data_IF_754260852924
#
_entry.id   IF_754260852924
#
_cell.length_a   1.000
_cell.length_b   1.000
_cell.length_c   1.000
_cell.angle_alpha   90.00
_cell.angle_beta   90.00
_cell.angle_gamma   90.00
#
_symmetry.space_group_name_H-M   'P 1'
#
loop_
_entity.id
_entity.type
_entity.pdbx_description
1 polymer ?
#
# COMPACT_ATOMS: atom_id res chain seq x y z
N UNK A 1 9.68 3.71 -25.92
CA UNK A 1 9.80 5.11 -26.68
C UNK A 1 10.95 5.84 -25.93
N UNK A 2 11.67 6.81 -26.67
CA UNK A 2 12.47 7.85 -26.33
C UNK A 2 12.19 9.35 -26.88
N UNK A 3 12.63 10.39 -26.07
CA UNK A 3 12.52 11.82 -26.56
C UNK A 3 11.92 12.73 -25.27
N UNK A 4 11.46 14.26 -25.83
CA UNK A 4 10.35 14.21 -24.88
C UNK A 4 8.99 14.34 -25.27
N UNK A 5 8.59 14.59 -24.19
CA UNK A 5 7.24 14.88 -24.59
C UNK A 5 6.13 16.27 -24.84
N UNK A 6 5.89 16.19 -26.40
CA UNK A 6 6.01 17.22 -27.11
C UNK A 6 4.31 18.10 -26.57
N UNK A 7 4.43 19.28 -26.60
CA UNK A 7 3.57 20.58 -25.74
C UNK A 7 1.87 19.86 -26.37
N UNK A 8 2.47 19.50 -27.98
CA UNK A 8 1.17 19.26 -28.50
C UNK A 8 0.16 18.16 -27.81
N UNK A 9 1.00 17.31 -26.74
CA UNK A 9 0.21 16.02 -26.16
C UNK A 9 -0.67 16.79 -25.32
N UNK A 10 -0.70 18.20 -24.72
CA UNK A 10 -1.08 18.84 -23.84
C UNK A 10 -2.93 19.35 -24.51
N UNK A 11 -3.08 19.50 -25.75
CA UNK A 11 -3.82 19.79 -26.44
C UNK A 11 -4.74 18.89 -26.44
N UNK A 12 -4.56 17.22 -26.13
CA UNK A 12 -5.10 16.09 -26.42
C UNK A 12 -5.77 16.22 -24.52
N UNK A 13 -5.69 16.74 -23.99
CA UNK A 13 -6.25 16.97 -22.47
C UNK A 13 -7.66 17.03 -22.44
N UNK A 14 -8.20 17.29 -23.29
CA UNK A 14 -9.83 17.84 -23.33
C UNK A 14 -10.40 16.36 -23.80
N UNK A 15 -9.79 14.98 -24.35
CA UNK A 15 -10.38 14.03 -24.68
C UNK A 15 -9.71 12.90 -24.39
N UNK A 16 -8.45 12.75 -23.73
CA UNK A 16 -7.32 11.51 -22.69
C UNK A 16 -8.02 11.66 -21.12
N UNK A 17 -8.56 10.62 -20.79
CA UNK A 17 -8.69 10.08 -19.50
C UNK A 17 -7.45 9.68 -18.75
N UNK A 18 -6.66 9.08 -19.84
CA UNK A 18 -5.66 8.43 -18.96
C UNK A 18 -4.40 8.84 -19.97
N UNK A 19 -3.07 8.99 -18.78
CA UNK A 19 -1.90 9.46 -19.78
C UNK A 19 -0.92 8.61 -19.24
N UNK A 20 -1.22 7.14 -19.54
CA UNK A 20 0.41 6.00 -18.83
C UNK A 20 0.97 5.58 -20.20
N UNK A 21 2.82 6.49 -19.36
CA UNK A 21 3.90 6.40 -20.12
C UNK A 21 5.45 5.91 -19.46
N UNK A 22 4.45 5.03 -18.37
CA UNK A 22 5.57 4.46 -17.35
C UNK A 22 6.68 3.30 -18.28
N UNK A 23 7.37 3.27 -17.75
CA UNK A 23 8.45 2.23 -18.23
C UNK A 23 8.97 2.60 -19.69
N UNK A 24 9.55 3.85 -19.69
CA UNK A 24 9.97 4.28 -21.24
C UNK A 24 11.46 5.01 -20.65
N UNK A 25 12.03 5.94 -21.84
CA UNK A 25 13.04 6.51 -21.69
C UNK A 25 13.11 7.29 -22.41
N UNK A 26 11.53 8.06 -21.86
CA UNK A 26 11.41 9.86 -22.06
C UNK A 26 11.99 10.57 -21.40
N UNK A 27 12.68 11.61 -21.63
CA UNK A 27 13.60 12.40 -20.69
C UNK A 27 12.87 13.97 -21.07
N UNK A 28 13.99 14.64 -20.30
CA UNK A 28 13.44 16.22 -20.81
C UNK A 28 12.95 16.93 -19.59
N UNK A 29 12.14 18.36 -18.96
CA UNK A 29 10.92 18.65 -18.66
C UNK A 29 10.25 18.19 -18.99
N UNK A 30 9.15 17.88 -17.81
CA UNK A 30 7.47 17.87 -18.35
C UNK A 30 7.09 18.72 -18.79
N UNK A 31 5.98 18.55 -19.99
CA UNK A 31 5.09 19.52 -20.95
C UNK A 31 4.63 20.21 -19.75
N UNK A 32 4.33 21.23 -19.74
CA UNK A 32 3.75 22.69 -19.44
C UNK A 32 2.48 23.25 -20.07
N UNK A 33 1.40 22.39 -20.91
CA UNK A 33 0.40 22.45 -21.67
C UNK A 33 -0.60 21.69 -21.55
N UNK A 34 -0.95 21.89 -20.08
CA UNK A 34 -2.48 21.06 -19.73
C UNK A 34 -3.29 22.23 -19.60
N UNK A 35 -4.64 21.72 -20.32
CA UNK A 35 -5.86 22.79 -20.31
C UNK A 35 -6.63 22.46 -19.22
N UNK A 36 -7.20 23.80 -19.09
CA UNK A 36 -8.02 24.38 -18.53
C UNK A 36 -9.48 23.52 -18.46
N UNK A 37 -9.66 22.37 -17.61
CA UNK A 37 -11.17 21.20 -17.76
C UNK A 37 -10.94 20.38 -18.60
N UNK A 38 -9.28 20.16 -18.32
CA UNK A 38 -8.70 19.08 -18.66
C UNK A 38 -9.31 17.76 -18.27
N UNK A 39 -10.02 16.35 -18.99
CA UNK A 39 -10.69 15.45 -18.80
C UNK A 39 -9.42 14.09 -18.21
N UNK A 40 -8.31 14.58 -17.79
CA UNK A 40 -7.45 13.70 -17.17
C UNK A 40 -7.51 13.39 -15.94
N UNK A 41 -8.29 12.17 -15.69
CA UNK A 41 -7.88 10.95 -13.97
C UNK A 41 -6.66 10.45 -13.73
N UNK A 42 -6.07 10.28 -14.97
CA UNK A 42 -4.88 9.37 -14.48
C UNK A 42 -3.48 9.51 -14.79
N UNK A 43 -2.69 10.14 -14.70
CA UNK A 43 -0.65 10.72 -15.15
C UNK A 43 -0.01 9.82 -14.38
N UNK A 44 0.38 8.82 -15.35
CA UNK A 44 1.69 7.84 -14.99
C UNK A 44 2.60 7.95 -15.70
N UNK A 45 3.75 9.12 -15.29
CA UNK A 45 5.23 9.13 -16.54
C UNK A 45 5.96 8.11 -15.29
N UNK A 46 5.87 6.99 -14.36
CA UNK A 46 7.00 6.41 -13.80
C UNK A 46 7.91 6.02 -14.40
N UNK A 47 9.32 5.78 -13.70
CA UNK A 47 10.27 4.69 -14.96
C UNK A 47 10.48 5.38 -15.88
N UNK A 48 10.94 6.60 -15.64
CA UNK A 48 12.13 7.81 -17.22
C UNK A 48 12.61 8.34 -16.67
N UNK A 49 12.74 8.94 -17.80
CA UNK A 49 14.02 10.31 -17.44
C UNK A 49 13.95 11.77 -17.32
N UNK A 50 12.66 12.16 -16.75
CA UNK A 50 12.38 13.51 -16.21
C UNK A 50 12.89 14.07 -15.56
N UNK A 51 13.35 15.64 -15.47
CA UNK A 51 14.62 16.22 -15.07
C UNK A 51 13.40 17.77 -14.76
N UNK A 52 14.24 18.47 -13.59
CA UNK A 52 13.69 20.18 -14.02
C UNK A 52 12.41 20.10 -12.76
N UNK A 53 11.81 20.91 -12.63
CA UNK A 53 10.40 21.12 -11.97
C UNK A 53 9.37 20.89 -12.52
N UNK A 54 8.44 20.50 -11.40
CA UNK A 54 6.70 20.40 -12.00
C UNK A 54 5.76 21.24 -12.33
N UNK A 55 5.31 21.19 -14.03
CA UNK A 55 4.54 21.85 -14.36
C UNK A 55 3.58 22.50 -13.62
N UNK A 56 3.24 24.07 -13.39
CA UNK A 56 2.25 24.30 -12.72
C UNK A 56 0.93 24.42 -13.33
N UNK A 57 1.05 24.00 -14.67
CA UNK A 57 -0.53 24.09 -15.18
C UNK A 57 -0.48 22.21 -14.57
N UNK A 58 -0.22 21.65 -14.12
CA UNK A 58 -1.23 20.68 -13.29
C UNK A 58 -2.47 20.81 -12.50
N UNK A 59 -1.98 22.26 -11.84
CA UNK A 59 -3.34 22.50 -11.75
C UNK A 59 -4.97 22.87 -12.28
N UNK A 60 -4.28 22.71 -13.72
CA UNK A 60 -5.62 22.67 -15.00
C UNK A 60 -6.02 21.34 -14.36
N UNK A 61 -5.58 20.24 -14.05
CA UNK A 61 -6.15 18.93 -14.28
C UNK A 61 -6.93 18.47 -13.03
N UNK A 62 -8.53 19.51 -12.68
CA UNK A 62 -9.42 19.02 -11.86
C UNK A 62 -9.95 18.18 -11.68
N UNK A 63 -9.84 17.13 -12.74
CA UNK A 63 -10.52 15.88 -12.49
C UNK A 63 -9.41 14.88 -11.87
N UNK A 64 -7.78 14.99 -11.78
CA UNK A 64 -6.73 14.19 -11.76
C UNK A 64 -7.25 13.46 -10.37
N UNK A 65 -7.34 12.02 -10.52
CA UNK A 65 -7.43 11.22 -9.26
C UNK A 65 -5.55 10.82 -8.88
N UNK A 66 -5.04 10.55 -9.93
CA UNK A 66 -3.83 9.55 -9.63
C UNK A 66 -2.62 10.60 -10.53
N UNK A 67 -1.78 11.09 -9.69
CA UNK A 67 -0.44 11.94 -10.45
C UNK A 67 1.22 10.75 -9.52
N UNK A 68 1.48 9.94 -10.69
CA UNK A 68 2.56 9.05 -10.84
C UNK A 68 3.56 9.54 -11.14
N UNK A 69 5.10 9.90 -10.64
CA UNK A 69 6.13 10.60 -10.93
C UNK A 69 7.43 9.71 -10.81
N UNK A 70 7.24 8.55 -10.03
CA UNK A 70 7.99 7.77 -9.59
C UNK A 70 9.05 7.57 -10.24
N UNK A 71 10.01 7.07 -9.69
CA UNK A 71 11.69 6.70 -10.52
C UNK A 71 12.02 7.78 -11.61
N UNK A 72 12.16 8.68 -11.59
CA UNK A 72 12.89 9.73 -12.55
C UNK A 72 13.88 10.44 -11.72
N UNK A 73 14.07 11.78 -12.50
CA UNK A 73 15.26 12.57 -12.12
C UNK A 73 15.01 14.10 -11.83
N UNK A 74 13.35 14.16 -11.39
CA UNK A 74 12.88 15.60 -11.48
C UNK A 74 13.52 16.11 -9.96
N UNK A 75 14.04 17.44 -10.33
CA UNK A 75 14.61 18.33 -8.73
C UNK A 75 13.42 19.60 -8.96
N UNK A 76 13.07 19.78 -7.26
CA UNK A 76 11.78 20.22 -7.16
C UNK A 76 12.11 20.23 -6.15
N UNK A 77 10.86 21.67 -5.14
CA UNK A 77 10.76 21.42 -3.67
C UNK A 77 8.97 20.52 -3.87
N UNK A 78 8.97 20.18 -2.64
CA UNK A 78 7.74 19.81 -2.44
C UNK A 78 6.58 20.78 -2.85
N UNK A 79 5.46 20.04 -3.53
CA UNK A 79 4.93 20.54 -4.64
C UNK A 79 3.41 20.93 -4.09
N UNK A 80 3.03 21.44 -2.88
CA UNK A 80 1.65 21.94 -1.81
C UNK A 80 0.25 22.37 -2.58
N UNK A 81 1.19 23.18 -3.69
CA UNK A 81 0.40 23.59 -4.95
C UNK A 81 -0.95 22.44 -5.34
N UNK A 82 -0.33 21.14 -5.38
CA UNK A 82 -1.19 19.58 -6.06
C UNK A 82 -1.79 19.68 -5.10
N UNK A 83 -2.12 20.07 -4.19
CA UNK A 83 -3.36 19.70 -2.96
C UNK A 83 -4.80 20.66 -3.36
N UNK A 84 -4.59 21.91 -4.00
CA UNK A 84 -6.24 22.60 -4.50
C UNK A 84 -6.70 21.54 -5.28
N UNK A 85 -5.76 20.65 -5.93
CA UNK A 85 -6.95 19.10 -7.07
C UNK A 85 -8.23 18.79 -6.02
N UNK A 86 -8.78 18.92 -5.91
CA UNK A 86 -10.12 18.11 -5.23
C UNK A 86 -10.35 17.02 -5.49
N UNK A 87 -9.89 16.37 -6.39
CA UNK A 87 -10.17 14.60 -6.61
C UNK A 87 -8.73 14.02 -6.66
N UNK A 88 -7.82 14.16 -6.01
CA UNK A 88 -6.19 13.93 -5.72
C UNK A 88 -6.29 13.17 -5.09
N UNK A 89 -6.13 11.68 -5.14
CA UNK A 89 -5.98 10.65 -3.99
C UNK A 89 -4.82 9.57 -3.92
N UNK A 90 -3.81 9.99 -5.08
CA UNK A 90 -2.87 9.33 -4.94
C UNK A 90 -1.58 10.28 -6.02
N UNK A 91 -0.86 10.64 -4.70
CA UNK A 91 0.74 11.12 -5.33
C UNK A 91 1.66 10.24 -5.05
N UNK A 92 2.43 9.94 -5.95
CA UNK A 92 3.93 9.11 -6.13
C UNK A 92 4.99 10.04 -6.43
N UNK A 93 6.10 10.37 -5.48
CA UNK A 93 7.36 11.25 -6.08
C UNK A 93 8.02 10.14 -5.74
N UNK A 94 8.49 9.11 -5.45
CA UNK A 94 9.18 8.31 -4.85
C UNK A 94 10.36 8.60 -6.08
N UNK A 95 11.44 8.70 -5.32
CA UNK A 95 12.80 7.97 -6.21
C UNK A 95 13.35 9.26 -7.56
N UNK A 96 13.06 10.33 -6.78
CA UNK A 96 13.43 11.32 -7.36
C UNK A 96 14.69 12.48 -6.56
N UNK A 97 14.64 13.56 -7.01
CA UNK A 97 15.76 15.35 -6.43
C UNK A 97 14.75 15.92 -5.83
N UNK A 98 13.61 15.50 -5.33
CA UNK A 98 12.98 16.52 -4.59
C UNK A 98 13.36 17.22 -3.03
N UNK A 99 13.69 17.89 -2.76
CA UNK A 99 14.50 18.52 -1.74
C UNK A 99 14.12 19.94 -1.02
N UNK A 100 13.88 20.12 0.10
CA UNK A 100 13.42 20.87 1.09
C UNK A 100 12.97 20.75 1.64
N UNK A 101 12.65 21.76 2.99
CA UNK A 101 11.47 21.33 3.74
C UNK A 101 10.10 21.15 3.11
N UNK A 102 9.13 20.61 3.89
CA UNK A 102 7.32 20.47 3.47
C UNK A 102 7.04 21.67 4.23
N UNK A 103 6.94 22.72 3.21
CA UNK A 103 6.62 23.85 4.53
C UNK A 103 5.04 23.93 3.93
N UNK A 104 4.44 24.09 5.14
CA UNK A 104 3.04 24.80 5.01
C UNK A 104 2.75 26.38 4.41
N UNK A 105 3.24 26.69 3.33
CA UNK A 105 2.71 28.14 2.68
C UNK A 105 1.38 28.56 3.70
N UNK A 106 2.26 29.59 4.67
CA UNK A 106 1.12 30.02 5.95
C UNK A 106 0.02 31.29 4.83
N UNK A 107 -0.50 31.30 3.83
CA UNK A 107 -1.60 31.21 3.52
C UNK A 107 -2.57 30.12 2.11
N UNK A 108 -3.20 29.33 2.93
CA UNK A 108 -4.38 29.04 2.15
C UNK A 108 -4.04 28.36 1.06
N UNK A 109 -3.10 27.19 1.40
CA UNK A 109 -2.44 26.36 -0.24
C UNK A 109 -2.01 24.68 0.74
N UNK A 110 -2.68 24.14 1.52
CA UNK A 110 -1.94 22.74 1.74
C UNK A 110 -3.59 21.76 2.10
N UNK A 111 -4.70 21.56 1.32
CA UNK A 111 -5.76 20.75 1.42
C UNK A 111 -5.40 19.54 0.19
N UNK A 112 -5.01 18.01 1.28
CA UNK A 112 -5.41 16.82 0.46
C UNK A 112 -6.46 16.39 0.41
N UNK A 113 -7.84 16.97 0.42
CA UNK A 113 -8.66 16.51 1.12
C UNK A 113 -9.68 15.07 1.19
N UNK A 114 -8.73 14.60 -0.09
CA UNK A 114 -9.54 13.36 -0.82
C UNK A 114 -7.97 12.26 -1.04
N UNK A 115 -6.38 12.98 -0.40
CA UNK A 115 -5.79 12.19 -0.38
C UNK A 115 -5.51 10.81 0.24
N UNK A 116 -5.17 9.40 -0.31
CA UNK A 116 -5.04 8.64 0.68
C UNK A 116 -3.57 7.71 0.67
N UNK A 117 -3.16 7.90 -0.46
CA UNK A 117 -1.55 7.33 -1.19
C UNK A 117 -0.52 8.74 -1.26
N UNK A 118 0.60 8.35 -0.35
CA UNK A 118 1.29 9.92 -0.64
C UNK A 118 2.66 8.83 -0.32
N UNK A 119 3.33 8.97 -1.48
CA UNK A 119 4.36 7.88 -1.50
C UNK A 119 5.71 8.98 -2.06
N UNK A 120 6.37 9.41 -0.68
CA UNK A 120 7.61 10.49 -0.91
C UNK A 120 9.20 9.99 -0.80
N UNK A 121 8.86 8.62 -0.84
CA UNK A 121 10.02 7.71 -0.56
C UNK A 121 11.31 8.13 -1.48
N UNK A 122 12.66 7.74 -0.73
CA UNK A 122 14.12 7.99 -1.61
C UNK A 122 13.90 9.36 -2.39
N UNK A 123 14.14 10.43 -1.64
CA UNK A 123 14.07 11.80 -2.21
C UNK A 123 15.35 12.82 -1.33
N UNK A 124 15.32 13.75 -1.35
CA UNK A 124 16.27 14.77 -0.73
C UNK A 124 15.21 15.53 0.33
N UNK A 125 14.18 15.59 0.86
CA UNK A 125 13.61 16.27 1.26
C UNK A 125 14.39 16.78 3.04
N UNK A 126 13.74 17.58 3.75
CA UNK A 126 14.80 17.69 4.51
C UNK A 126 13.74 18.92 5.88
N UNK A 127 14.05 18.85 7.01
CA UNK A 127 13.95 19.74 7.90
C UNK A 127 12.34 19.16 9.00
N UNK A 128 11.82 19.78 9.27
CA UNK A 128 11.16 19.13 10.47
C UNK A 128 9.60 19.28 9.46
N UNK A 129 8.87 18.51 9.68
CA UNK A 129 7.98 18.02 9.45
C UNK A 129 6.55 19.25 10.49
N UNK A 130 5.77 19.67 9.83
CA UNK A 130 5.06 20.65 10.46
C UNK A 130 4.12 19.81 11.22
N UNK A 131 3.94 20.00 12.48
CA UNK A 131 2.98 18.83 13.18
C UNK A 131 1.71 18.96 13.04
N UNK A 132 1.02 19.77 12.15
CA UNK A 132 -0.10 19.76 11.31
C UNK A 132 -0.25 19.07 10.13
N UNK A 133 0.44 18.92 9.27
CA UNK A 133 0.62 18.19 8.17
C UNK A 133 0.02 17.58 8.02
N UNK A 134 -0.87 16.58 8.77
CA UNK A 134 -1.61 15.53 8.31
C UNK A 134 -2.91 16.36 8.55
N UNK A 135 -3.20 17.05 9.04
CA UNK A 135 -4.47 17.54 9.19
C UNK A 135 -5.32 17.69 8.42
N UNK A 136 -4.93 18.21 7.03
CA UNK A 136 -6.09 18.35 6.29
C UNK A 136 -6.10 16.97 5.19
N UNK A 137 -5.43 15.92 5.48
CA UNK A 137 -5.73 14.43 5.02
C UNK A 137 -7.05 13.98 5.30
N UNK A 138 -8.01 14.61 5.27
CA UNK A 138 -9.18 14.12 5.51
C UNK A 138 -9.68 12.72 5.03
N UNK A 139 -10.01 12.16 4.09
CA UNK A 139 -9.92 10.51 3.39
C UNK A 139 -9.20 9.71 4.64
N UNK A 140 -7.88 10.04 4.71
CA UNK A 140 -7.01 9.13 5.49
C UNK A 140 -7.26 9.03 7.10
N UNK A 141 -8.07 9.83 7.68
CA UNK A 141 -8.72 10.27 8.54
C UNK A 141 -10.02 9.27 9.11
N UNK A 142 -10.65 9.23 8.03
CA UNK A 142 -12.05 8.09 8.26
C UNK A 142 -11.62 6.26 8.12
N UNK A 143 -11.93 5.99 8.69
CA UNK A 143 -12.38 4.28 8.84
C UNK A 143 -13.52 3.97 7.82
N UNK A 144 -13.53 4.37 6.60
CA UNK A 144 -14.18 3.91 5.93
C UNK A 144 -15.53 5.24 5.83
N UNK A 145 -15.76 5.70 4.10
CA UNK A 145 -16.88 4.99 3.43
C UNK A 145 -15.90 4.47 2.37
N UNK A 146 -16.22 2.67 2.99
CA UNK A 146 -15.78 1.94 1.64
C UNK A 146 -16.76 2.73 0.83
N UNK A 147 -16.59 2.92 -0.45
CA UNK A 147 -17.33 2.40 -1.98
C UNK A 147 -17.62 1.07 -1.68
N UNK A 148 -18.61 0.45 -0.97
CA UNK A 148 -19.59 -0.46 -1.36
C UNK A 148 -19.62 -0.07 -2.50
N UNK A 149 -19.58 -0.80 -3.83
CA UNK A 149 -19.67 -0.94 -4.94
C UNK A 149 -21.47 -0.69 -4.58
N UNK A 150 -22.07 0.60 -4.85
CA UNK A 150 -23.67 0.63 -4.96
C UNK A 150 -24.15 -0.14 -5.81
N UNK A 151 -23.97 -1.10 -6.22
CA UNK A 151 -25.00 -2.08 -7.06
C UNK A 151 -26.52 -1.87 -6.56
N UNK A 152 -27.26 -0.81 -6.32
CA UNK A 152 -28.22 -0.03 -7.12
C UNK A 152 -28.55 -0.73 -8.33
N UNK A 153 -28.92 -1.33 -8.73
CA UNK A 153 -29.43 -1.82 -10.21
C UNK A 153 -30.11 -0.50 -10.42
N UNK A 154 -29.46 0.58 -10.73
CA UNK A 154 -30.06 1.73 -11.80
C UNK A 154 -29.61 1.75 -13.47
N UNK A 155 -30.69 0.95 -14.20
CA UNK A 155 -30.49 0.93 -15.37
C UNK A 155 -30.00 2.00 -15.99
N UNK A 156 -28.91 2.47 -15.95
CA UNK A 156 -28.11 3.66 -16.45
C UNK A 156 -27.02 3.60 -17.25
N UNK A 157 -26.76 3.48 -18.16
CA UNK A 157 -25.18 3.50 -18.80
C UNK A 157 -23.89 2.89 -17.86
N UNK A 158 -23.75 1.79 -18.87
CA UNK A 158 -22.47 0.94 -18.05
C UNK A 158 -21.00 2.19 -18.26
N UNK A 159 -21.19 3.09 -17.40
CA UNK A 159 -19.69 3.58 -17.29
C UNK A 159 -18.35 2.59 -16.88
N UNK A 160 -18.11 1.67 -17.66
CA UNK A 160 -16.91 1.03 -17.13
C UNK A 160 -15.45 1.65 -16.90
N UNK A 161 -15.27 2.32 -15.39
CA UNK A 161 -14.37 3.39 -15.35
C UNK A 161 -13.11 2.43 -15.56
N UNK A 162 -12.20 1.95 -16.68
CA UNK A 162 -11.09 1.50 -16.48
C UNK A 162 -10.35 1.81 -15.30
N UNK A 163 -10.20 0.23 -14.85
CA UNK A 163 -9.25 0.45 -13.93
C UNK A 163 -8.02 0.82 -13.79
N UNK A 164 -7.44 1.81 -12.53
CA UNK A 164 -6.32 2.35 -12.70
C UNK A 164 -5.11 1.53 -12.71
N UNK A 165 -4.28 1.40 -13.33
CA UNK A 165 -3.07 0.53 -12.78
C UNK A 165 -1.92 1.22 -11.88
N UNK A 166 -1.67 0.94 -10.64
CA UNK A 166 -0.50 1.78 -10.31
C UNK A 166 0.41 0.86 -9.37
N UNK A 167 1.89 1.00 -9.11
CA UNK A 167 3.09 0.50 -8.29
C UNK A 167 3.12 1.32 -7.50
N UNK A 168 2.72 0.77 -6.32
CA UNK A 168 3.25 1.05 -4.95
C UNK A 168 3.70 0.07 -4.05
N UNK A 169 4.86 0.64 -3.47
CA UNK A 169 5.71 -0.46 -2.40
C UNK A 169 5.03 -0.78 -1.01
N UNK A 170 4.58 -1.82 -1.29
CA UNK A 170 3.17 -2.77 -0.12
C UNK A 170 3.85 -3.87 0.64
N UNK A 171 3.94 -3.52 2.38
CA UNK A 171 4.93 -4.95 2.55
C UNK A 171 6.44 -4.52 2.17
N UNK A 172 6.59 -4.06 1.66
CA UNK A 172 8.10 -4.34 1.29
C UNK A 172 7.94 -4.67 -0.15
N UNK A 173 7.05 -4.73 -0.72
CA UNK A 173 6.96 -5.75 -2.23
C UNK A 173 6.66 -4.56 -2.88
N UNK A 174 7.16 -4.05 -3.99
CA UNK A 174 6.46 -3.39 -5.24
C UNK A 174 5.32 -4.35 -6.00
N UNK A 175 4.20 -4.02 -5.76
CA UNK A 175 3.12 -4.28 -6.24
C UNK A 175 2.61 -3.53 -7.14
N UNK A 176 1.95 -4.44 -8.79
CA UNK A 176 1.14 -2.78 -9.42
C UNK A 176 -0.24 -3.54 -8.98
N UNK A 177 -1.06 -2.63 -8.88
CA UNK A 177 -2.14 -2.89 -8.59
C UNK A 177 -3.25 -2.54 -9.62
N UNK A 178 -3.67 -3.41 -10.15
CA UNK A 178 -5.10 -3.29 -11.39
C UNK A 178 -5.85 -2.59 -11.25
N UNK A 179 -6.47 -2.27 -10.60
CA UNK A 179 -7.29 -1.57 -9.68
C UNK A 179 -7.35 -0.66 -8.62
N UNK A 180 -6.93 0.51 -8.27
CA UNK A 180 -7.25 1.65 -7.27
C UNK A 180 -8.36 1.07 -6.62
N UNK A 181 -7.78 0.55 -5.70
CA UNK A 181 -8.81 0.16 -4.55
C UNK A 181 -8.56 1.72 -3.58
N UNK A 182 -9.59 2.21 -3.59
CA UNK A 182 -9.90 2.83 -2.70
C UNK A 182 -9.91 3.15 -1.03
N UNK A 183 -9.88 1.50 -1.11
CA UNK A 183 -10.03 1.29 0.44
C UNK A 183 -8.26 1.08 0.47
N UNK A 184 -7.61 1.09 0.26
CA UNK A 184 -6.34 1.39 0.66
C UNK A 184 -5.60 3.16 1.26
N UNK A 185 -5.17 2.97 2.25
CA UNK A 185 -4.49 4.45 2.94
C UNK A 185 -2.85 4.06 2.94
N UNK A 186 -2.07 4.99 2.43
CA UNK A 186 -0.80 4.84 3.05
C UNK A 186 0.18 5.84 2.82
N UNK A 187 1.45 5.57 3.47
CA UNK A 187 1.89 6.63 3.84
C UNK A 187 3.85 6.76 3.91
N UNK A 188 4.05 6.77 2.77
CA UNK A 188 5.87 6.70 2.90
C UNK A 188 6.39 7.84 2.77
N UNK A 189 7.51 7.99 3.48
CA UNK A 189 8.21 9.24 3.42
C UNK A 189 9.46 8.94 4.00
N UNK A 190 9.86 7.35 3.68
CA UNK A 190 11.15 6.24 4.09
C UNK A 190 12.33 7.14 3.13
N UNK A 191 13.84 7.19 3.16
CA UNK A 191 15.00 7.31 2.95
C UNK A 191 14.62 8.97 2.27
N UNK A 192 14.93 9.71 3.38
CA UNK A 192 14.57 10.69 3.27
C UNK A 192 15.60 11.63 4.13
N UNK A 193 15.88 13.23 4.58
CA UNK A 193 16.42 13.50 5.22
C UNK A 193 15.27 14.35 6.20
N UNK A 194 14.38 13.91 6.35
CA UNK A 194 13.38 14.24 7.50
C UNK A 194 13.72 14.66 8.93
N UNK A 195 13.86 15.48 10.06
CA UNK A 195 14.52 15.80 10.80
C UNK A 195 12.96 16.07 12.03
N UNK A 196 13.58 16.40 13.68
CA UNK A 196 12.32 16.45 14.71
C UNK A 196 12.06 15.24 14.83
N UNK A 197 10.23 15.74 15.68
CA UNK A 197 9.67 14.02 16.34
C UNK A 197 8.98 14.35 14.89
N UNK A 198 8.23 12.40 15.15
CA UNK A 198 6.89 12.23 14.24
C UNK A 198 5.87 13.41 15.00
N UNK A 199 5.55 13.70 13.70
CA UNK A 199 4.06 14.60 13.55
C UNK A 199 2.60 13.84 14.54
N UNK A 200 2.63 15.00 15.47
CA UNK A 200 1.61 14.41 16.45
C UNK A 200 0.34 14.00 15.60
N UNK A 201 -0.40 15.07 14.40
CA UNK A 201 -0.92 14.80 13.48
C UNK A 201 -1.12 13.41 12.65
N UNK A 202 -0.45 12.56 12.70
CA UNK A 202 -0.41 10.97 12.22
C UNK A 202 -1.49 10.26 13.47
N UNK A 203 -1.42 10.71 14.32
CA UNK A 203 -2.54 10.26 15.57
C UNK A 203 -4.01 10.10 15.30
N UNK A 204 -4.02 10.91 13.70
CA UNK A 204 -5.48 11.41 13.22
C UNK A 204 -5.94 10.41 12.43
N UNK A 205 -4.92 9.57 11.78
CA UNK A 205 -5.05 9.30 10.16
C UNK A 205 -5.82 7.82 10.43
N UNK A 206 -6.94 8.06 10.92
CA UNK A 206 -7.57 6.41 11.44
C UNK A 206 -7.99 5.15 10.38
N UNK A 207 -7.79 5.88 9.23
CA UNK A 207 -7.44 4.82 8.08
C UNK A 207 -6.39 4.38 7.50
N UNK A 208 -5.59 4.46 7.99
CA UNK A 208 -3.77 4.52 7.05
C UNK A 208 -3.51 2.57 7.38
N UNK A 209 -3.17 2.20 6.70
CA UNK A 209 -2.95 0.74 6.68
C UNK A 209 -1.32 0.41 6.81
N UNK A 210 -0.74 1.39 6.03
CA UNK A 210 0.97 1.44 5.99
C UNK A 210 1.56 3.01 6.25
N UNK A 211 2.60 2.81 7.13
CA UNK A 211 3.34 4.07 7.35
C UNK A 211 4.88 4.05 7.54
N UNK A 212 5.55 4.06 6.55
CA UNK A 212 6.67 3.95 6.32
C UNK A 212 7.77 5.05 6.69
N UNK A 213 8.63 5.77 7.83
CA UNK A 213 9.18 6.53 8.29
C UNK A 213 10.71 6.46 8.42
N UNK A 214 11.40 4.98 7.42
CA UNK A 214 11.99 4.72 7.79
C UNK A 214 13.40 5.14 7.10
N UNK A 215 14.87 5.20 7.62
CA UNK A 215 15.88 5.68 7.10
C UNK A 215 15.76 7.26 6.73
N UNK A 216 15.88 8.06 7.92
CA UNK A 216 15.78 9.57 8.28
C UNK A 216 16.19 9.67 9.62
N UNK A 217 16.37 11.23 9.96
CA UNK A 217 17.01 11.68 11.17
C UNK A 217 15.90 11.97 12.25
N UNK A 218 14.48 11.28 12.25
CA UNK A 218 13.47 11.71 13.36
C UNK A 218 13.81 11.19 15.06
N UNK A 219 13.94 11.95 15.76
CA UNK A 219 14.45 12.07 17.37
C UNK A 219 12.55 12.27 17.86
N UNK A 220 12.79 11.88 19.38
CA UNK A 220 11.75 11.91 20.11
C UNK A 220 11.19 10.89 20.18
N UNK A 221 10.22 10.15 20.68
CA UNK A 221 9.27 8.97 21.44
C UNK A 221 8.33 8.66 20.49
N UNK A 222 8.28 7.16 19.80
CA UNK A 222 7.34 6.78 19.75
C UNK A 222 5.74 6.97 20.25
N UNK A 223 5.28 7.81 20.17
CA UNK A 223 3.65 8.36 20.83
C UNK A 223 2.89 6.93 21.16
N UNK A 224 2.45 6.81 22.22
CA UNK A 224 1.16 5.67 22.67
C UNK A 224 0.32 5.75 21.84
N UNK A 225 -0.23 6.97 21.46
CA UNK A 225 -1.60 6.95 20.32
C UNK A 225 -1.02 6.39 19.33
N UNK A 226 -0.55 6.01 18.90
CA UNK A 226 0.04 5.53 17.80
C UNK A 226 -0.86 4.24 17.78
N UNK A 227 -1.17 3.76 18.75
CA UNK A 227 -1.57 2.25 18.99
C UNK A 227 -2.97 2.46 18.37
N UNK A 228 -4.26 3.80 17.92
CA UNK A 228 -5.20 3.95 17.84
C UNK A 228 -5.13 3.82 16.65
N UNK A 229 -4.26 3.74 15.86
CA UNK A 229 -4.58 3.49 14.15
C UNK A 229 -4.86 1.85 14.03
N UNK A 230 -5.92 1.40 14.14
CA UNK A 230 -6.44 0.25 14.05
C UNK A 230 -6.46 -0.72 13.09
N UNK A 231 -6.44 -0.32 11.88
CA UNK A 231 -6.42 -0.89 10.83
C UNK A 231 -5.10 -0.48 10.18
N UNK A 232 -3.46 -0.61 10.97
CA UNK A 232 -2.37 -0.37 10.60
C UNK A 232 -1.86 -2.27 10.54
N UNK A 233 -1.47 -1.98 9.05
CA UNK A 233 -0.66 -3.57 9.23
C UNK A 233 0.78 -3.73 8.75
N UNK A 234 1.08 -2.36 8.36
CA UNK A 234 2.87 -1.87 8.01
C UNK A 234 3.03 -0.99 8.64
N UNK A 235 4.13 -1.04 9.44
CA UNK A 235 4.97 0.06 10.77
C UNK A 235 6.58 -0.02 10.61
N UNK A 236 7.07 0.85 9.68
CA UNK A 236 8.50 0.70 9.98
C UNK A 236 9.05 2.45 10.10
N UNK A 237 10.02 2.04 11.34
CA UNK A 237 10.66 3.05 12.08
C UNK A 237 11.74 2.93 12.20
N UNK A 238 12.10 1.95 11.00
CA UNK A 238 13.86 1.91 11.45
C UNK A 238 14.95 2.93 10.83
N UNK A 239 15.92 2.59 11.17
CA UNK A 239 17.18 3.65 10.67
C UNK A 239 16.75 5.33 11.29
N UNK A 240 16.14 5.47 12.20
CA UNK A 240 16.27 6.88 12.98
C UNK A 240 16.97 7.37 14.49
N UNK A 241 16.88 8.19 14.72
CA UNK A 241 17.45 8.85 15.92
C UNK A 241 16.20 8.23 17.25
N UNK A 242 14.84 7.79 16.94
CA UNK A 242 13.98 7.53 17.93
C UNK A 242 14.69 7.34 19.22
N UNK A 243 14.14 7.47 20.23
CA UNK A 243 14.51 7.39 21.91
C UNK A 243 13.17 7.26 22.63
N UNK A 244 13.50 6.21 24.13
CA UNK A 244 12.67 5.90 24.87
C UNK A 244 12.16 4.48 24.82
N UNK A 245 10.80 4.11 25.42
CA UNK A 245 9.76 2.94 24.95
C UNK A 245 9.03 2.70 23.63
N UNK A 246 9.40 1.44 23.40
CA UNK A 246 8.48 0.99 22.55
C UNK A 246 6.94 1.23 23.75
N UNK A 247 5.66 1.77 23.29
CA UNK A 247 4.90 2.10 23.81
C UNK A 247 3.77 0.35 23.51
N UNK A 248 3.33 0.03 25.21
CA UNK A 248 2.94 -1.41 25.15
C UNK A 248 1.27 -0.85 24.46
N UNK A 249 0.61 0.28 24.31
CA UNK A 249 0.08 0.65 23.73
C UNK A 249 0.10 -0.02 22.07
N UNK A 250 1.12 -0.28 21.48
CA UNK A 250 0.96 -0.55 19.89
C UNK A 250 1.14 -2.31 20.09
N UNK A 251 0.99 -3.08 20.98
CA UNK A 251 0.10 -4.18 21.53
C UNK A 251 -1.95 -4.34 20.86
N UNK A 252 -2.14 -3.09 20.97
CA UNK A 252 -3.62 -3.09 20.34
C UNK A 252 -4.03 -3.01 18.84
N UNK A 253 -3.11 -3.16 17.80
CA UNK A 253 -2.75 -3.23 16.47
C UNK A 253 -3.09 -4.84 15.75
N UNK A 254 -4.04 -4.65 16.03
CA UNK A 254 -4.45 -6.27 15.66
C UNK A 254 -4.16 -7.08 13.93
N UNK A 255 -3.93 -5.88 13.26
CA UNK A 255 -3.71 -6.23 11.90
C UNK A 255 -2.15 -6.12 11.55
N UNK A 256 -1.46 -5.69 12.02
CA UNK A 256 -0.38 -5.29 12.19
C UNK A 256 0.60 -6.36 11.77
N UNK A 257 0.89 -6.55 10.70
CA UNK A 257 1.92 -7.92 10.12
C UNK A 257 3.30 -7.25 9.56
N UNK A 258 3.63 -6.68 9.96
CA UNK A 258 5.02 -5.83 9.72
C UNK A 258 5.88 -4.61 10.42
N UNK A 259 6.34 -4.86 11.37
CA UNK A 259 6.93 -4.48 12.63
C UNK A 259 8.69 -3.92 12.10
N UNK A 260 8.83 -2.91 12.42
CA UNK A 260 10.28 -2.75 12.05
C UNK A 260 10.92 -1.37 13.15
N UNK A 261 11.26 -0.66 13.58
CA UNK A 261 11.88 -0.38 14.75
C UNK A 261 13.64 -0.15 15.17
N UNK A 262 14.30 -1.21 14.08
CA UNK A 262 15.76 -1.60 14.30
C UNK A 262 16.52 -0.17 13.81
N UNK A 263 17.67 -0.06 14.27
CA UNK A 263 18.82 0.53 14.51
C UNK A 263 17.88 2.48 14.85
N UNK A 264 18.18 2.58 15.72
CA UNK A 264 17.37 3.76 16.46
C UNK A 264 17.80 3.57 18.41
N UNK A 265 18.01 4.35 18.77
CA UNK A 265 18.47 4.65 20.52
C UNK A 265 17.24 4.20 21.52
N UNK A 266 16.54 3.47 21.16
CA UNK A 266 15.03 2.52 21.70
C UNK A 266 15.69 2.54 23.29
N UNK A 267 14.89 2.24 23.82
CA UNK A 267 15.21 1.29 25.28
C UNK A 267 14.04 0.73 26.28
N UNK A 268 14.13 -0.27 26.85
CA UNK A 268 13.34 -0.42 27.98
C UNK A 268 12.72 -1.88 27.51
N UNK A 269 11.73 -2.34 27.64
CA UNK A 269 11.35 -3.77 27.26
C UNK A 269 10.56 -3.75 26.03
N UNK A 270 10.61 -4.66 25.33
CA UNK A 270 9.85 -4.81 23.73
C UNK A 270 8.52 -5.59 24.41
N UNK A 271 7.24 -4.47 24.02
CA UNK A 271 5.67 -5.17 24.06
C UNK A 271 5.44 -6.49 23.52
N UNK A 272 5.05 -7.24 24.84
CA UNK A 272 4.58 -8.41 24.77
C UNK A 272 3.20 -9.06 24.30
N UNK A 273 2.77 -9.79 24.05
CA UNK A 273 1.46 -10.23 23.34
C UNK A 273 1.26 -9.83 21.50
N UNK A 274 0.16 -11.08 21.42
CA UNK A 274 -0.55 -10.98 19.83
C UNK A 274 1.05 -11.00 18.72
N UNK A 275 0.43 -9.91 17.74
CA UNK A 275 1.33 -9.80 16.74
C UNK A 275 2.79 -9.18 17.38
N UNK A 276 3.06 -8.69 18.26
CA UNK A 276 4.63 -8.49 18.90
C UNK A 276 5.25 -9.72 19.01
N UNK A 277 4.81 -10.74 19.01
CA UNK A 277 5.36 -11.88 19.45
C UNK A 277 5.87 -12.72 18.77
N UNK A 278 5.56 -12.23 17.16
CA UNK A 278 5.41 -13.14 15.89
C UNK A 278 6.47 -12.14 14.95
N UNK A 279 6.99 -11.09 15.38
CA UNK A 279 8.12 -10.55 14.49
C UNK A 279 9.61 -10.96 15.20
N UNK A 280 10.47 -11.11 14.09
CA UNK A 280 11.44 -11.16 13.84
C UNK A 280 12.48 -10.52 14.89
N UNK A 281 13.64 -11.20 15.59
CA UNK A 281 14.93 -10.19 15.93
C UNK A 281 15.37 -9.10 15.50
N UNK A 282 15.27 -9.17 13.95
CA UNK A 282 15.60 -8.51 13.16
C UNK A 282 15.13 -6.88 13.18
N UNK A 283 13.66 -6.95 13.68
CA UNK A 283 12.95 -5.77 13.58
C UNK A 283 13.59 -4.88 15.04
N UNK A 284 14.10 -5.59 15.69
CA UNK A 284 14.60 -4.92 17.39
C UNK A 284 15.93 -4.43 17.10
N UNK A 285 17.50 -5.30 16.16
CA UNK A 285 18.00 -5.07 16.31
C UNK A 285 19.29 -3.61 16.10
N UNK A 286 19.65 -3.29 16.52
CA UNK A 286 20.77 -2.32 16.46
C UNK A 286 19.92 -0.88 17.57
N UNK A 287 19.30 -1.30 18.15
CA UNK A 287 19.09 -0.50 19.65
C UNK A 287 19.41 -1.33 21.20
N UNK A 288 20.85 -0.77 21.47
CA UNK A 288 21.69 -1.24 22.84
C UNK A 288 21.19 -1.68 24.00
N UNK A 289 19.89 -0.42 24.03
CA UNK A 289 19.45 -0.51 25.13
C UNK A 289 18.08 -1.40 25.43
N UNK A 290 17.46 -2.02 24.42
CA UNK A 290 15.78 -2.59 24.30
C UNK A 290 16.56 -4.31 25.18
N UNK A 291 15.69 -4.39 25.93
CA UNK A 291 15.88 -5.60 26.15
C UNK A 291 14.68 -6.69 26.55
N UNK A 292 14.96 -8.25 26.29
CA UNK A 292 13.79 -9.27 25.76
C UNK A 292 14.28 -9.26 27.14
N UNK A 293 12.50 -10.36 27.20
CA UNK A 293 12.46 -11.16 28.99
C UNK A 293 12.08 -12.34 28.07
N UNK A 294 13.06 -13.80 28.51
CA UNK A 294 14.24 -13.54 29.99
C UNK A 294 15.67 -13.39 29.73
N UNK A 295 16.37 -13.43 28.14
CA UNK A 295 17.63 -13.78 28.07
C UNK A 295 18.61 -12.72 26.97
N UNK A 296 18.02 -11.85 26.99
CA UNK A 296 19.51 -11.04 26.86
C UNK A 296 20.11 -9.73 27.96
N UNK A 297 19.68 -9.80 28.28
CA UNK A 297 19.92 -8.38 29.39
C UNK A 297 18.89 -8.27 30.21
N UNK A 298 18.59 -9.22 31.79
CA UNK A 298 18.27 -8.16 32.39
C UNK A 298 18.08 -6.38 32.73
N UNK A 299 16.64 -6.17 32.47
CA UNK A 299 16.47 -4.48 32.52
C UNK A 299 16.65 -4.72 33.83
N UNK A 300 17.80 -3.76 33.82
CA UNK A 300 17.59 -3.11 35.18
C UNK A 300 16.92 -2.08 35.34
N UNK A 301 16.01 -2.08 36.76
CA UNK A 301 15.46 -1.19 37.26
C UNK A 301 16.36 -0.40 38.19
N UNK A 302 16.70 0.48 37.29
CA UNK A 302 17.11 1.96 37.85
C UNK A 302 16.28 2.47 39.54
N UNK A 303 16.28 1.81 40.32
CA UNK A 303 16.20 2.03 41.74
C UNK A 303 17.33 1.93 42.37
N UNK A 304 18.51 3.05 42.43
CA UNK A 304 19.26 3.04 42.79
C UNK A 304 19.49 3.13 44.56
N UNK A 305 19.64 1.74 44.87
CA UNK A 305 19.86 1.92 46.24
C UNK A 305 20.92 0.98 46.40
N UNK A 306 22.16 1.70 47.31
CA UNK A 306 23.49 1.35 47.55
C UNK A 306 23.74 0.12 48.82
N UNK A 307 24.67 -0.91 48.63
CA UNK A 307 24.85 -1.64 49.69
C UNK A 307 26.00 -2.29 48.77
N UNK A 308 27.04 -3.23 49.32
CA UNK A 308 28.16 -4.00 48.70
C UNK A 308 28.27 -5.87 49.40
N UNK A 309 28.77 -6.29 48.29
CA UNK A 309 28.44 -7.80 47.99
C UNK A 309 28.91 -8.19 48.92
N UNK A 310 28.64 -9.81 48.95
CA UNK A 310 29.10 -10.80 49.96
C UNK A 310 28.87 -11.89 48.50
N UNK A 311 29.80 -12.73 48.69
CA UNK A 311 30.51 -14.16 48.50
C UNK A 311 29.60 -15.64 48.15
N UNK A 312 30.13 -16.18 46.48
CA UNK A 312 30.17 -17.64 46.67
C UNK A 312 29.25 -18.24 47.33
N UNK A 313 28.89 -19.60 46.24
CA UNK A 313 28.71 -20.92 46.26
C UNK A 313 27.36 -21.31 46.62
N UNK A 314 26.89 -22.43 46.92
CA UNK A 314 26.95 -23.16 45.59
C UNK A 314 25.67 -24.48 45.31
N UNK A 315 25.39 -24.88 44.45
CA UNK A 315 24.63 -26.08 43.98
C UNK A 315 23.04 -26.70 44.69
N UNK A 316 22.38 -26.34 44.05
CA UNK A 316 21.83 -28.09 43.11
C UNK A 316 20.50 -28.13 42.33
N UNK A 317 20.64 -29.21 40.99
CA UNK A 317 19.46 -30.07 40.56
C UNK A 317 18.20 -29.99 41.04
N UNK A 318 17.75 -30.37 40.25
CA UNK A 318 16.26 -30.92 39.38
C UNK A 318 15.36 -30.65 38.39
N UNK A 319 14.92 -31.06 37.65
CA UNK A 319 15.09 -32.67 36.54
C UNK A 319 13.96 -31.98 35.44
N UNK A 320 14.32 -32.41 34.15
CA UNK A 320 13.02 -33.09 33.18
C UNK A 320 12.43 -32.06 32.16
N UNK A 321 12.22 -32.44 31.05
CA UNK A 321 12.34 -33.11 30.02
C UNK A 321 12.17 -32.58 28.20
N UNK A 322 12.77 -33.15 27.70
CA UNK A 322 12.11 -33.39 25.86
C UNK A 322 12.44 -33.08 24.78
N UNK A 323 13.46 -33.02 23.95
CA UNK A 323 13.46 -32.44 22.60
C UNK A 323 12.98 -33.05 21.79
N UNK A 324 12.59 -34.50 22.21
CA UNK A 324 12.44 -35.46 21.52
C UNK A 324 11.03 -35.72 20.63
N UNK A 325 10.13 -35.53 21.40
CA UNK A 325 8.31 -35.27 21.62
C UNK A 325 7.86 -34.63 20.15
N UNK A 326 8.23 -33.51 20.21
CA UNK A 326 7.92 -32.71 19.13
C UNK A 326 7.65 -32.74 18.12
N UNK A 327 9.00 -33.31 17.71
CA UNK A 327 9.23 -34.02 16.21
C UNK A 327 8.50 -34.97 15.34
N UNK A 328 7.84 -35.85 16.76
CA UNK A 328 6.96 -37.03 16.20
C UNK A 328 5.67 -36.86 16.06
N UNK A 329 5.35 -35.67 16.72
CA UNK A 329 3.56 -35.22 16.61
C UNK A 329 3.66 -34.37 15.14
N UNK A 330 4.99 -33.60 14.56
CA UNK A 330 4.96 -33.08 13.33
C UNK A 330 5.01 -33.70 12.64
N UNK A 331 5.71 -35.13 12.47
CA UNK A 331 6.08 -35.91 11.56
C UNK A 331 4.72 -36.93 10.61
N UNK A 332 3.74 -37.19 12.17
CA UNK A 332 2.55 -37.76 12.00
C UNK A 332 1.20 -36.74 11.46
N UNK A 333 1.91 -35.55 11.53
CA UNK A 333 0.57 -34.49 11.29
C UNK A 333 0.70 -34.42 10.06
N UNK A 334 1.52 -33.97 9.48
CA UNK A 334 2.17 -33.50 8.04
C UNK A 334 2.01 -34.79 7.34
N UNK A 335 2.47 -36.12 7.45
CA UNK A 335 2.00 -37.05 6.45
C UNK A 335 0.71 -37.21 6.65
N UNK A 336 -0.66 -37.36 7.66
CA UNK A 336 -1.76 -37.59 7.58
C UNK A 336 -2.58 -36.74 6.81
N UNK A 337 -1.75 -34.90 7.37
CA UNK A 337 -2.81 -33.96 6.64
C UNK A 337 -3.03 -34.26 4.96
N UNK A 338 -1.57 -34.49 4.71
CA UNK A 338 -1.04 -34.21 3.37
C UNK A 338 -2.48 -35.58 2.08
N UNK A 339 -2.33 -37.03 2.77
CA UNK A 339 -2.93 -37.79 2.37
C UNK A 339 -4.57 -37.53 2.56
N UNK A 340 -4.66 -37.08 3.14
CA UNK A 340 -6.53 -36.28 3.48
C UNK A 340 -6.84 -35.20 2.51
N UNK A 341 -5.66 -34.25 2.39
CA UNK A 341 -5.72 -33.58 1.20
C UNK A 341 -5.62 -33.97 -0.20
N UNK A 342 -5.07 -35.02 -0.65
CA UNK A 342 -5.13 -35.61 -1.76
C UNK A 342 -6.53 -36.19 -2.05
N UNK A 343 -7.19 -36.88 -0.84
CA UNK A 343 -8.20 -37.59 -1.49
C UNK A 343 -9.18 -36.66 -1.55
N UNK A 344 -9.51 -35.81 -0.70
CA UNK A 344 -10.27 -34.32 -0.65
C UNK A 344 -10.60 -33.52 -2.07
N UNK A 345 -9.35 -33.18 -2.26
CA UNK A 345 -9.12 -32.61 -3.76
C UNK A 345 -9.19 -33.51 -4.99
N UNK A 346 -8.99 -34.69 -5.26
CA UNK A 346 -9.71 -35.69 -6.07
C UNK A 346 -11.24 -36.09 -5.83
N UNK A 347 -11.60 -35.81 -4.89
CA UNK A 347 -13.17 -35.77 -4.63
C UNK A 347 -13.83 -34.65 -5.19
N UNK A 348 -13.60 -33.01 -4.85
CA UNK A 348 -13.77 -32.12 -5.32
C UNK A 348 -13.20 -31.90 -6.85
N UNK A 349 -12.50 -32.37 -7.29
CA UNK A 349 -12.13 -32.60 -8.76
C UNK A 349 -12.99 -32.97 -9.91
N UNK A 350 -13.41 -34.37 -9.10
CA UNK A 350 -13.62 -35.39 -10.12
C UNK A 350 -15.72 -34.71 -9.61
N UNK A 351 -16.04 -33.95 -8.27
CA UNK A 351 -17.51 -33.72 -8.54
C UNK A 351 -17.38 -32.26 -9.45
N UNK A 352 -16.33 -31.72 -9.30
CA UNK A 352 -16.78 -29.83 -10.09
C UNK A 352 -16.32 -30.74 -11.42
N UNK A 353 -15.44 -31.39 -12.22
CA UNK A 353 -15.24 -31.84 -13.38
C UNK A 353 -16.50 -32.31 -13.79
N UNK A 354 -17.71 -33.59 -13.27
CA UNK A 354 -18.63 -33.68 -13.43
C UNK A 354 -19.86 -32.84 -14.38
N UNK A 355 -19.52 -31.64 -13.16
CA UNK A 355 -20.78 -30.89 -13.03
C UNK A 355 -20.10 -29.40 -14.53
N UNK A 356 -19.27 -29.05 -14.52
CA UNK A 356 -18.72 -29.02 -16.09
C UNK A 356 -19.13 -29.57 -16.70
N UNK A 357 -18.44 -30.91 -17.12
CA UNK A 357 -19.10 -31.82 -18.09
C UNK A 357 -20.57 -31.81 -18.61
N UNK A 358 -21.59 -31.82 -17.28
CA UNK A 358 -22.62 -31.80 -17.52
C UNK A 358 -23.40 -30.37 -18.17
N UNK A 359 -22.88 -29.86 -18.00
CA UNK A 359 -23.43 -28.08 -18.13
C UNK A 359 -22.70 -27.91 -19.82
N UNK A 360 -21.13 -28.23 -19.94
CA UNK A 360 -20.69 -28.44 -21.43
C UNK A 360 -22.26 -29.27 -22.70
N UNK A 361 -22.83 -30.31 -22.65
CA UNK A 361 -23.64 -31.06 -23.12
C UNK A 361 -24.98 -30.94 -22.91
N UNK A 362 -25.25 -29.49 -22.35
CA UNK A 362 -26.17 -28.95 -22.39
C UNK A 362 -26.15 -27.73 -23.87
N UNK A 363 -25.41 -27.24 -24.10
CA UNK A 363 -24.99 -26.67 -24.84
C UNK A 363 -24.60 -27.09 -26.41
N UNK A 364 -24.45 -28.49 -26.64
CA UNK A 364 -24.59 -29.05 -27.94
C UNK A 364 -26.25 -29.99 -28.22
N UNK A 365 -26.73 -29.48 -29.01
CA UNK A 365 -27.55 -29.70 -29.60
C UNK A 365 -27.14 -30.61 -30.83
N UNK A 366 -27.44 -31.90 -31.31
CA UNK A 366 -27.17 -32.73 -32.30
C UNK A 366 -28.15 -32.06 -33.49
N UNK A 367 -27.46 -31.46 -34.32
CA UNK A 367 -27.53 -31.71 -36.04
C UNK A 367 -28.44 -32.51 -36.54
N UNK A 368 -29.47 -32.92 -36.48
CA UNK A 368 -30.32 -33.97 -36.28
C UNK A 368 -31.09 -33.58 -38.34
N UNK A 369 -30.15 -34.56 -39.09
CA UNK A 369 -30.65 -34.35 -40.26
C UNK A 369 -31.90 -34.25 -40.62
N UNK A 370 -32.71 -33.80 -41.82
CA UNK A 370 -34.13 -33.94 -42.58
C UNK A 370 -33.53 -34.06 -44.01
N UNK A 371 -33.77 -35.42 -44.24
CA UNK A 371 -33.71 -35.93 -45.85
C UNK A 371 -35.08 -36.72 -45.91
N UNK A 372 -35.50 -36.94 -47.09
CA UNK A 372 -36.70 -37.80 -47.51
C UNK A 372 -38.58 -37.31 -47.09
N UNK A 373 -39.09 -36.93 -48.02
CA UNK A 373 -39.85 -37.40 -49.14
C UNK A 373 -41.18 -37.37 -48.49
N UNK A 374 -42.48 -37.45 -48.74
CA UNK A 374 -42.78 -37.44 -50.56
C UNK A 374 -44.25 -36.27 -50.27
N UNK A 375 -44.41 -35.76 -51.34
CA UNK A 375 -44.81 -36.31 -52.89
C UNK A 375 -46.48 -35.81 -53.39
N UNK A 376 -46.51 -35.49 -54.34
CA UNK A 376 -48.20 -35.30 -54.90
C UNK A 376 -48.74 -33.97 -54.62
N UNK A 377 -49.09 -33.21 -55.94
CA UNK A 377 -49.21 -33.42 -57.59
C UNK A 377 -50.29 -32.26 -58.10
N UNK A 378 -49.79 -31.82 -58.94
CA UNK A 378 -50.84 -30.61 -60.08
C UNK A 378 -51.21 -29.21 -59.63
N UNK A 379 -51.08 -28.63 -59.89
CA UNK A 379 -51.71 -28.27 -61.89
C UNK A 379 -51.25 -26.35 -62.01
N UNK A 380 -51.33 -26.23 -63.09
CA UNK A 380 -51.58 -24.60 -63.43
C UNK A 380 -51.92 -23.91 -63.14
N UNK A 381 -52.10 -22.51 -63.19
CA UNK A 381 -51.59 -21.68 -64.95
C UNK A 381 -52.19 -20.63 -64.63
N UNK A 382 -51.55 -19.50 -65.72
CA UNK A 382 -51.91 -17.82 -65.51
C UNK A 382 -51.26 -17.19 -64.65
N UNK A 383 -50.19 -15.82 -65.32
CA UNK A 383 -50.25 -15.19 -65.79
C UNK A 383 -51.24 -14.34 -66.45
N UNK A 384 -50.64 -12.96 -66.11
CA UNK A 384 -51.00 -11.32 -66.81
C UNK A 384 -51.32 -10.08 -65.88
N UNK A 385 -50.34 -9.14 -66.15
CA UNK A 385 -51.33 -7.89 -65.77
C UNK A 385 -51.27 -7.14 -64.94
N UNK A 386 -50.56 -5.99 -64.15
CA UNK A 386 -50.53 -4.80 -65.38
C UNK A 386 -49.51 -3.93 -64.42
#
# INVERSE_FOLDING_TARGET
MSGTLPSCLGSLSNSLVELNLRRNKFHGIMMNAFRHGSLLESIDLSENRFVGQLPRSLTNCTNLEVLSLGDNSIDDIFPSWLGLLPKLQVLVLRSNKFHGPIQDSTTACSQFPKLRIMDLSNNGFSGRLHHKFFHTCLAMKSIGESFVLETTMSFSSFNTKSPYTMTLIYKGFRREYEEILTLFTAVDLSCNHFEGEIPLSLQDLRGIESLHLSNNHFTGYIFPSLGYLKNLESLDLSQNKLSGEIPQQLVQLGFLAIFNVSTNHLDGRIPQGKQFDTFDNSSYKGNPRLCVHPLSKECQDSKASIHPPASNTSEAVSLLPSERIDWIIIFYGVGSGMVVGIVFGNFLYTKYYDRFRKRKDRWVRPLRNTRRNEGTRFSEMHVLRS
#
